data_IF_413101009059
#
_entry.id   IF_413101009059
#
_cell.length_a   1.000
_cell.length_b   1.000
_cell.length_c   1.000
_cell.angle_alpha   90.00
_cell.angle_beta   90.00
_cell.angle_gamma   90.00
#
_symmetry.space_group_name_H-M   'P 1'
#
loop_
_entity.id
_entity.type
_entity.pdbx_description
1 polymer ?
#
# COMPACT_ATOMS: atom_id res chain seq x y z
N UNK A 1 -4.70 16.32 13.19
CA UNK A 1 -5.62 15.46 13.26
C UNK A 1 -6.13 15.06 15.35
N UNK A 2 -7.32 15.61 15.49
CA UNK A 2 -8.02 15.77 16.98
C UNK A 2 -7.75 14.20 17.52
N UNK A 3 -7.66 13.98 18.96
CA UNK A 3 -7.59 13.05 19.80
C UNK A 3 -9.12 12.12 19.57
N UNK A 4 -9.73 13.08 19.20
CA UNK A 4 -11.38 12.18 18.98
C UNK A 4 -11.37 11.54 17.80
N UNK A 5 -10.64 11.64 16.69
CA UNK A 5 -10.10 10.88 15.75
C UNK A 5 -9.71 9.91 15.73
N UNK A 6 -8.54 9.70 16.14
CA UNK A 6 -7.95 8.60 17.10
C UNK A 6 -8.78 7.45 17.36
N UNK A 7 -9.60 7.86 18.24
CA UNK A 7 -10.24 6.97 18.80
C UNK A 7 -11.15 5.92 18.22
N UNK A 8 -11.51 7.23 16.80
CA UNK A 8 -12.78 6.36 16.17
C UNK A 8 -12.35 5.59 15.13
N UNK A 9 -10.97 5.32 14.76
CA UNK A 9 -10.13 4.86 13.83
C UNK A 9 -9.71 3.45 14.63
N UNK A 10 -9.40 3.40 15.98
CA UNK A 10 -9.04 2.02 17.01
C UNK A 10 -10.88 1.35 17.16
N UNK A 11 -11.62 2.13 16.75
CA UNK A 11 -12.83 1.03 16.99
C UNK A 11 -13.11 0.76 15.61
N UNK A 12 -12.51 1.29 14.88
CA UNK A 12 -12.79 1.04 13.02
C UNK A 12 -12.14 -0.65 13.32
N UNK A 13 -10.51 -0.51 13.88
CA UNK A 13 -9.92 -1.55 13.76
C UNK A 13 -9.96 -2.85 14.53
N UNK A 14 -11.06 -2.70 16.13
CA UNK A 14 -11.43 -3.48 17.27
C UNK A 14 -11.59 -4.82 16.87
N UNK A 15 -12.72 -4.58 15.90
CA UNK A 15 -13.47 -6.08 15.08
C UNK A 15 -12.02 -7.19 14.84
N UNK A 16 -10.97 -6.28 14.12
CA UNK A 16 -10.49 -7.12 13.47
C UNK A 16 -8.93 -7.99 14.01
N UNK A 17 -8.99 -7.10 15.21
CA UNK A 17 -7.68 -7.40 16.32
C UNK A 17 -7.89 -8.83 17.65
N UNK A 18 -9.03 -8.95 17.33
CA UNK A 18 -9.70 -9.92 18.71
C UNK A 18 -9.20 -11.58 18.16
N UNK A 19 -9.22 -11.82 16.85
CA UNK A 19 -9.66 -13.44 16.66
C UNK A 19 -8.20 -14.28 15.85
N UNK A 20 -7.07 -13.23 15.85
CA UNK A 20 -6.40 -14.17 14.53
C UNK A 20 -5.09 -15.01 15.47
N UNK A 21 -4.86 -15.78 15.38
CA UNK A 21 -4.23 -16.79 15.77
C UNK A 21 -2.77 -16.10 15.49
N UNK A 22 -1.77 -16.75 16.28
CA UNK A 22 -0.14 -16.54 16.09
C UNK A 22 -0.02 -16.82 14.23
N UNK A 23 0.28 -15.55 13.50
CA UNK A 23 0.21 -16.69 11.92
C UNK A 23 1.65 -16.20 11.93
N UNK A 24 2.69 -16.90 11.69
CA UNK A 24 3.92 -17.08 11.23
C UNK A 24 4.50 -15.77 10.55
N UNK A 25 5.49 -15.42 10.61
CA UNK A 25 6.12 -14.27 10.14
C UNK A 25 6.93 -14.56 9.00
N UNK A 26 6.85 -15.02 7.91
CA UNK A 26 7.40 -15.61 6.57
C UNK A 26 8.38 -14.54 6.32
N UNK A 27 9.69 -15.02 6.82
CA UNK A 27 10.71 -14.54 6.27
C UNK A 27 11.33 -14.98 4.80
N UNK A 28 11.16 -14.11 3.83
CA UNK A 28 11.50 -14.12 2.77
C UNK A 28 13.07 -14.53 2.39
N UNK A 29 13.76 -15.52 1.89
CA UNK A 29 15.10 -15.52 1.26
C UNK A 29 15.09 -14.96 -0.20
N UNK A 30 14.17 -14.08 -0.57
CA UNK A 30 14.38 -13.63 -2.03
C UNK A 30 16.04 -13.30 -2.36
N UNK A 31 16.50 -14.20 -3.31
CA UNK A 31 17.93 -13.81 -3.90
C UNK A 31 18.10 -12.52 -5.03
N UNK A 32 16.72 -12.43 -5.74
CA UNK A 32 16.49 -11.02 -6.80
C UNK A 32 15.43 -9.91 -5.88
N UNK A 33 15.81 -9.06 -6.56
CA UNK A 33 14.69 -7.73 -7.01
C UNK A 33 13.33 -8.24 -7.41
N UNK A 34 13.48 -9.22 -8.34
CA UNK A 34 12.20 -9.83 -9.15
C UNK A 34 11.56 -10.45 -8.08
N UNK A 35 12.15 -11.34 -7.58
CA UNK A 35 11.60 -12.55 -6.74
C UNK A 35 10.89 -12.11 -5.95
N UNK A 36 11.41 -10.81 -4.78
CA UNK A 36 10.57 -10.17 -4.00
C UNK A 36 9.49 -9.57 -4.69
N UNK A 37 9.46 -9.03 -5.60
CA UNK A 37 8.52 -8.46 -6.06
C UNK A 37 7.54 -9.18 -6.34
N UNK A 38 7.79 -10.55 -6.95
CA UNK A 38 6.39 -11.23 -7.15
C UNK A 38 6.01 -12.03 -5.87
N UNK A 39 6.25 -12.17 -4.80
CA UNK A 39 6.17 -12.05 -3.11
C UNK A 39 5.44 -10.94 -2.83
N UNK A 40 5.30 -9.70 -3.24
CA UNK A 40 4.76 -8.38 -2.74
C UNK A 40 3.51 -8.46 -3.46
N UNK A 41 3.65 -8.66 -4.93
CA UNK A 41 2.64 -9.15 -5.67
C UNK A 41 1.95 -9.98 -5.23
N UNK A 42 2.05 -11.34 -4.97
CA UNK A 42 1.19 -11.96 -4.33
C UNK A 42 0.17 -11.85 -2.97
N UNK A 43 0.61 -10.90 -2.04
CA UNK A 43 0.64 -10.42 -1.00
C UNK A 43 -0.78 -9.59 -1.08
N UNK A 44 -0.57 -8.83 -1.90
CA UNK A 44 -1.27 -7.48 -2.61
C UNK A 44 -2.56 -8.39 -3.21
N UNK A 45 -2.75 -9.61 -4.00
CA UNK A 45 -3.45 -10.13 -4.51
C UNK A 45 -4.47 -10.78 -3.76
N UNK A 46 -3.67 -11.53 -2.73
CA UNK A 46 -4.09 -11.64 -1.59
C UNK A 46 -5.29 -11.05 -0.75
N UNK A 47 -4.53 -10.04 -0.69
CA UNK A 47 -5.02 -8.70 0.00
C UNK A 47 -6.10 -7.75 -0.47
N UNK A 48 -6.28 -7.94 -1.52
CA UNK A 48 -7.18 -7.46 -2.68
C UNK A 48 -8.79 -7.96 -2.27
N UNK A 49 -8.36 -9.82 -2.27
CA UNK A 49 -9.83 -10.76 -1.94
C UNK A 49 -9.80 -10.66 -1.02
N UNK A 50 -9.20 -10.56 0.02
CA UNK A 50 -9.62 -11.02 1.92
C UNK A 50 -10.71 -9.87 2.00
N UNK A 51 -11.92 -10.01 2.35
CA UNK A 51 -13.07 -9.44 3.32
C UNK A 51 -12.36 -8.46 4.15
N UNK A 52 -11.66 -8.44 5.08
CA UNK A 52 -11.73 -7.40 6.30
C UNK A 52 -10.66 -5.98 5.37
N UNK A 53 -10.09 -6.71 4.38
CA UNK A 53 -9.55 -5.05 3.42
C UNK A 53 -11.09 -4.77 2.81
N UNK A 54 -11.75 -5.51 1.59
CA UNK A 54 -12.25 -4.56 1.88
C UNK A 54 -13.50 -4.27 2.16
N UNK A 55 -13.60 -4.57 3.17
CA UNK A 55 -14.18 -4.18 4.51
C UNK A 55 -14.23 -2.86 4.99
N UNK A 56 -12.45 -2.93 5.01
CA UNK A 56 -11.88 -1.66 5.60
C UNK A 56 -12.12 -0.41 4.88
N UNK A 57 -11.82 -0.83 3.47
CA UNK A 57 -11.73 -0.16 2.79
C UNK A 57 -12.90 0.89 2.57
N UNK A 58 -14.51 -0.19 2.49
CA UNK A 58 -15.31 0.23 2.37
C UNK A 58 -15.88 1.29 3.46
N UNK A 59 -14.67 1.19 4.60
CA UNK A 59 -15.07 2.12 6.32
C UNK A 59 -14.51 3.27 5.80
N UNK A 60 -13.37 2.88 5.37
CA UNK A 60 -12.21 4.45 5.00
C UNK A 60 -13.02 5.29 4.02
N UNK A 61 -13.31 4.76 2.85
CA UNK A 61 -14.29 5.89 1.65
C UNK A 61 -15.54 6.36 2.49
N UNK A 62 -16.30 5.67 3.24
CA UNK A 62 -17.50 6.28 4.01
C UNK A 62 -17.21 7.57 5.18
N UNK A 63 -15.68 7.13 6.07
CA UNK A 63 -15.60 8.34 6.78
C UNK A 63 -14.85 9.01 6.21
N UNK A 64 -14.33 9.27 4.94
CA UNK A 64 -13.69 10.43 4.69
C UNK A 64 -14.88 10.87 3.58
N UNK A 65 -16.08 10.20 3.57
CA UNK A 65 -17.36 10.97 2.97
C UNK A 65 -16.76 10.68 1.08
N UNK A 66 -16.15 9.56 0.54
CA UNK A 66 -15.73 9.54 -1.04
C UNK A 66 -16.47 9.04 -1.32
N UNK A 67 -16.94 9.61 -2.84
CA UNK A 67 -18.13 8.71 -3.77
C UNK A 67 -17.86 7.61 -4.42
N UNK A 68 -18.60 6.92 -5.14
CA UNK A 68 -18.19 6.42 -6.00
C UNK A 68 -17.47 6.94 -7.40
N UNK A 69 -16.46 6.46 -8.13
CA UNK A 69 -16.35 6.60 -9.18
C UNK A 69 -15.09 8.32 -8.80
N UNK A 70 -15.07 8.67 -7.66
CA UNK A 70 -14.41 10.03 -7.46
C UNK A 70 -12.69 9.37 -6.97
N UNK A 71 -12.30 8.85 -8.17
CA UNK A 71 -11.06 7.98 -8.06
C UNK A 71 -9.96 8.83 -7.22
N UNK A 72 -9.42 10.18 -7.47
CA UNK A 72 -8.77 10.45 -6.73
C UNK A 72 -9.19 10.92 -5.47
N UNK A 73 -9.99 11.21 -4.95
CA UNK A 73 -10.46 11.41 -3.55
C UNK A 73 -10.29 9.65 -3.22
N UNK A 74 -10.90 8.73 -3.34
CA UNK A 74 -10.59 7.98 -3.04
C UNK A 74 -9.09 6.85 -2.91
N UNK A 75 -8.01 7.25 -3.97
CA UNK A 75 -6.45 7.24 -3.60
C UNK A 75 -6.13 8.14 -2.32
N UNK A 76 -6.84 9.55 -1.95
CA UNK A 76 -6.57 10.68 -1.07
C UNK A 76 -6.72 10.20 -0.17
N UNK A 77 -8.02 9.55 0.38
CA UNK A 77 -8.57 8.98 1.61
C UNK A 77 -7.69 8.06 1.89
N UNK A 78 -7.31 6.70 1.01
CA UNK A 78 -6.52 5.85 1.66
C UNK A 78 -5.49 5.71 2.18
N UNK A 79 -4.88 6.32 1.05
CA UNK A 79 -3.21 7.37 1.40
C UNK A 79 -3.52 8.38 2.53
N UNK A 80 -4.16 9.07 3.07
CA UNK A 80 -4.19 10.18 4.51
C UNK A 80 -4.24 8.67 5.67
N UNK A 81 -5.20 7.68 5.61
CA UNK A 81 -5.75 6.46 6.20
C UNK A 81 -4.59 6.09 6.38
N UNK A 82 -3.76 5.28 5.18
CA UNK A 82 -2.60 4.71 5.75
C UNK A 82 -1.66 5.35 6.59
N UNK A 83 -0.92 7.08 6.20
CA UNK A 83 0.17 7.79 6.36
C UNK A 83 -0.37 8.05 8.03
N UNK A 84 -1.69 8.22 8.78
CA UNK A 84 -2.41 8.62 9.61
C UNK A 84 -2.61 7.42 10.76
N UNK A 85 -2.25 5.89 10.53
CA UNK A 85 -2.79 4.98 11.08
C UNK A 85 -1.57 4.07 11.12
N UNK A 86 -0.41 3.85 9.97
CA UNK A 86 0.29 2.93 10.11
C UNK A 86 1.89 3.57 10.47
N UNK A 87 2.74 3.26 11.26
CA UNK A 87 3.75 4.01 11.64
C UNK A 87 5.06 2.95 11.32
N UNK A 88 5.56 4.24 9.99
CA UNK A 88 6.69 3.94 9.57
C UNK A 88 7.75 3.37 10.52
N UNK A 89 8.02 1.90 9.97
CA UNK A 89 9.45 1.31 11.13
C UNK A 89 9.96 0.05 9.95
N UNK A 90 11.12 0.58 9.90
CA UNK A 90 12.11 0.03 9.36
C UNK A 90 12.44 -1.19 9.83
N UNK A 91 12.49 -2.62 8.87
CA UNK A 91 13.06 -4.03 9.28
C UNK A 91 14.26 -3.61 9.62
N UNK A 92 14.75 -4.87 10.76
CA UNK A 92 15.77 -5.65 11.32
C UNK A 92 16.84 -5.33 9.88
N UNK A 93 18.00 -4.56 10.57
CA UNK A 93 19.18 -4.77 9.13
C UNK A 93 19.02 -6.57 8.72
N UNK A 94 19.28 -6.85 7.49
CA UNK A 94 19.35 -8.29 7.32
C UNK A 94 18.31 -9.12 7.18
N UNK A 95 17.05 -8.61 7.44
CA UNK A 95 15.92 -9.67 7.87
C UNK A 95 14.96 -8.61 6.94
N UNK A 96 14.19 -9.21 5.74
CA UNK A 96 13.46 -9.04 4.95
C UNK A 96 12.22 -9.57 5.14
N UNK A 97 10.94 -8.97 5.80
CA UNK A 97 9.75 -9.33 6.37
C UNK A 97 8.21 -9.06 6.05
N UNK A 98 8.02 -9.51 4.98
CA UNK A 98 6.57 -9.02 4.43
C UNK A 98 5.53 -9.06 5.12
N UNK A 99 4.61 -8.55 5.48
CA UNK A 99 3.26 -8.57 6.18
C UNK A 99 2.32 -8.83 5.32
N UNK A 100 0.94 -9.60 5.44
CA UNK A 100 -0.20 -9.56 4.79
C UNK A 100 -0.73 -8.45 5.00
N UNK A 101 -1.67 -7.12 4.45
CA UNK A 101 -2.05 -6.19 4.67
C UNK A 101 -3.01 -6.23 6.12
N UNK A 102 -3.74 -7.29 6.15
CA UNK A 102 -4.54 -6.90 7.18
C UNK A 102 -3.32 -7.05 8.73
N UNK A 103 -2.44 -7.73 8.57
CA UNK A 103 -1.87 -7.60 10.07
C UNK A 103 -0.90 -6.48 9.95
N UNK A 104 0.17 -5.31 8.59
CA UNK A 104 0.18 -4.30 8.70
C UNK A 104 -1.33 -3.56 9.07
N UNK A 105 -2.56 -3.68 9.21
CA UNK A 105 -3.53 -2.91 9.71
C UNK A 105 -3.38 -3.32 11.68
N UNK A 106 -3.04 -4.81 11.41
CA UNK A 106 -3.29 -5.13 13.22
C UNK A 106 -2.35 -4.35 14.06
N UNK A 107 -0.89 -4.67 13.48
CA UNK A 107 0.10 -4.15 14.14
C UNK A 107 -0.17 -2.63 14.43
N UNK A 108 -0.75 -1.86 13.38
CA UNK A 108 -0.40 -0.50 13.12
C UNK A 108 1.24 -0.09 13.21
N UNK A 109 2.15 -0.60 12.33
CA UNK A 109 3.04 -0.56 11.66
C UNK A 109 3.71 -1.06 10.66
N UNK A 110 4.89 -1.02 9.56
CA UNK A 110 5.52 -1.32 8.68
C UNK A 110 6.51 -0.39 7.94
N UNK A 111 7.13 -1.35 6.85
CA UNK A 111 7.99 -0.24 6.41
C UNK A 111 7.80 0.12 5.20
N UNK A 112 8.77 0.20 4.13
CA UNK A 112 8.14 0.80 2.38
C UNK A 112 6.98 -0.01 2.07
N UNK A 113 7.45 -1.23 1.64
CA UNK A 113 6.75 -2.53 1.36
C UNK A 113 5.79 -2.97 2.03
N UNK A 114 5.48 -2.94 3.70
CA UNK A 114 4.13 -2.95 3.70
C UNK A 114 3.25 -2.11 3.55
N UNK A 115 3.87 -0.82 3.88
CA UNK A 115 2.52 0.34 3.62
C UNK A 115 2.35 0.32 1.96
N UNK A 116 3.05 -0.26 1.39
CA UNK A 116 2.73 0.10 -0.09
C UNK A 116 1.97 -1.15 -0.63
N UNK A 117 2.23 -2.45 -0.40
CA UNK A 117 1.18 -3.68 -0.54
C UNK A 117 -0.10 -3.29 0.55
N UNK A 118 0.19 -2.75 1.77
CA UNK A 118 -1.50 -2.30 2.13
C UNK A 118 -2.43 -1.39 1.51
N UNK A 119 -1.51 -0.15 0.91
CA UNK A 119 -2.35 0.97 -0.14
C UNK A 119 -2.86 0.29 -1.64
N UNK A 120 -2.04 -0.90 -2.01
CA UNK A 120 -2.28 -1.74 -2.98
C UNK A 120 -3.52 -2.78 -2.79
N UNK A 121 -3.38 -3.30 -1.84
CA UNK A 121 -4.74 -4.31 -1.26
C UNK A 121 -5.52 -3.31 -1.30
N UNK A 122 -6.07 -2.92 -0.64
CA UNK A 122 -7.02 -1.22 -0.32
C UNK A 122 -7.72 -1.04 -1.68
N UNK A 123 -6.92 -0.12 -2.64
CA UNK A 123 -6.87 0.53 -3.58
C UNK A 123 -7.66 -0.73 -5.13
N UNK A 124 -6.94 -2.07 -5.40
CA UNK A 124 -6.97 -3.11 -6.54
C UNK A 124 -8.70 -3.17 -5.69
N UNK A 125 -8.76 -3.72 -4.46
CA UNK A 125 -10.18 -4.21 -3.92
C UNK A 125 -11.40 -3.31 -4.22
N UNK A 126 -10.93 -2.16 -4.96
CA UNK A 126 -12.16 -1.11 -5.25
C UNK A 126 -11.90 -0.89 -6.72
N UNK A 127 -11.03 -1.26 -7.78
CA UNK A 127 -10.36 -1.44 -9.35
C UNK A 127 -9.92 -0.32 -9.55
N UNK A 128 -8.74 0.30 -8.73
CA UNK A 128 -7.51 0.41 -9.00
C UNK A 128 -6.72 -0.32 -9.79
N UNK A 129 -5.97 0.75 -11.11
CA UNK A 129 -5.14 -0.12 -11.01
C UNK A 129 -3.88 0.61 -11.28
N UNK A 130 -2.93 -0.06 -10.44
CA UNK A 130 -1.58 0.62 -9.58
C UNK A 130 -0.44 -0.44 -10.17
N UNK A 131 0.83 0.61 -10.20
CA UNK A 131 2.35 0.28 -10.71
C UNK A 131 3.12 0.63 -9.00
N UNK A 132 3.99 -0.23 -8.89
CA UNK A 132 4.71 -0.84 -7.92
C UNK A 132 5.74 0.00 -8.46
N UNK A 133 6.52 1.38 -8.23
CA UNK A 133 7.62 1.65 -8.50
C UNK A 133 9.21 1.69 -7.38
N UNK A 134 9.66 1.09 -7.69
CA UNK A 134 11.48 1.02 -6.72
C UNK A 134 12.32 1.95 -7.66
N UNK A 135 12.97 2.67 -6.36
CA UNK A 135 13.56 3.52 -6.49
C UNK A 135 15.43 3.24 -6.07
N UNK A 136 16.45 3.96 -6.76
CA UNK A 136 17.35 4.37 -5.62
C UNK A 136 18.06 5.72 -5.99
N UNK A 137 17.83 6.32 -4.99
CA UNK A 137 18.44 7.75 -4.81
C UNK A 137 20.01 7.84 -4.41
N UNK A 138 20.88 7.09 -3.92
CA UNK A 138 21.60 7.31 -3.13
C UNK A 138 22.66 6.46 -3.59
N UNK A 139 22.44 5.14 -4.32
CA UNK A 139 23.22 4.41 -5.20
C UNK A 139 22.12 3.63 -6.41
N UNK A 140 22.89 3.11 -7.15
CA UNK A 140 22.31 2.37 -8.11
C UNK A 140 21.53 0.79 -7.93
N UNK A 141 21.19 0.97 -6.67
CA UNK A 141 20.65 -0.20 -6.15
C UNK A 141 18.97 0.16 -5.55
N UNK A 142 18.29 -0.76 -5.29
CA UNK A 142 16.93 -0.90 -4.73
C UNK A 142 17.09 0.03 -3.29
N UNK A 143 16.98 1.00 -3.23
CA UNK A 143 16.05 1.71 -1.79
C UNK A 143 15.02 2.05 -1.16
N UNK A 144 13.98 1.84 -2.29
CA UNK A 144 12.85 2.32 -1.75
C UNK A 144 11.36 1.98 -2.94
N UNK A 145 10.32 1.62 -2.23
CA UNK A 145 9.27 1.47 -3.05
C UNK A 145 7.88 2.08 -2.90
N UNK A 146 7.19 2.34 -3.59
CA UNK A 146 5.82 2.70 -3.70
C UNK A 146 4.86 2.75 -4.56
N UNK A 147 3.67 2.75 -4.50
CA UNK A 147 2.45 2.50 -5.79
C UNK A 147 2.72 3.45 -6.22
N UNK A 148 2.61 3.76 -7.92
CA UNK A 148 1.69 4.81 -8.92
C UNK A 148 0.43 4.26 -8.78
N UNK A 149 -0.88 5.07 -8.56
CA UNK A 149 -2.43 4.86 -9.38
C UNK A 149 -2.13 5.66 -10.18
N UNK A 150 -3.25 4.63 -11.26
CA UNK A 150 -3.19 5.39 -12.74
C UNK A 150 -4.82 5.64 -12.83
N UNK A 151 -5.11 7.20 -12.87
CA UNK A 151 -5.93 8.04 -12.22
C UNK A 151 -6.34 8.75 -13.29
N UNK A 152 -7.18 8.49 -14.25
CA UNK A 152 -8.60 7.35 -14.39
C UNK A 152 -8.34 5.94 -14.60
N UNK A 153 -8.60 4.93 -13.76
CA UNK A 153 -8.60 3.73 -14.42
C UNK A 153 -9.23 3.22 -15.54
N UNK A 154 -10.34 3.81 -15.99
CA UNK A 154 -10.98 3.30 -16.63
C UNK A 154 -10.45 4.02 -18.10
N UNK A 155 -9.12 4.90 -18.37
CA UNK A 155 -9.69 5.25 -19.23
C UNK A 155 -7.72 5.58 -19.13
N UNK A 156 -7.11 4.53 -19.27
CA UNK A 156 -5.46 4.37 -18.96
C UNK A 156 -4.97 5.44 -20.24
N UNK A 157 -4.98 5.57 -21.49
CA UNK A 157 -4.74 6.42 -22.51
C UNK A 157 -4.53 7.72 -21.97
N UNK A 158 -5.13 8.34 -20.98
CA UNK A 158 -5.30 9.55 -20.94
C UNK A 158 -5.03 9.49 -18.80
N UNK A 159 -4.46 8.55 -18.61
CA UNK A 159 -4.35 8.34 -16.63
C UNK A 159 -3.20 8.80 -16.74
N UNK A 160 -3.06 9.46 -15.55
CA UNK A 160 -1.55 10.06 -14.56
C UNK A 160 -1.24 9.53 -13.74
N UNK A 161 -0.10 8.65 -13.36
CA UNK A 161 0.32 8.28 -12.38
C UNK A 161 0.73 9.17 -11.20
N UNK A 162 -0.05 9.01 -10.17
CA UNK A 162 0.03 9.60 -9.16
C UNK A 162 0.65 8.77 -7.85
N UNK A 163 1.82 9.18 -7.40
CA UNK A 163 3.10 8.23 -6.15
C UNK A 163 1.84 8.82 -4.94
N UNK A 164 1.89 7.17 -4.54
CA UNK A 164 1.27 7.26 -3.08
C UNK A 164 2.10 6.94 -1.98
N UNK A 165 3.31 7.54 -1.93
CA UNK A 165 4.35 7.09 -1.02
C UNK A 165 4.03 7.67 0.75
N UNK A 166 3.25 6.65 0.80
CA UNK A 166 2.80 7.37 2.87
C UNK A 166 3.86 7.40 3.82
N UNK A 167 5.10 6.62 3.61
CA UNK A 167 6.18 6.77 4.21
C UNK A 167 6.66 8.06 4.81
N UNK A 168 6.54 9.02 3.84
CA UNK A 168 6.78 10.45 3.78
C UNK A 168 5.54 11.77 4.22
N UNK A 169 6.38 12.92 4.92
CA UNK A 169 5.56 13.77 5.04
C UNK A 169 4.81 14.49 4.20
N UNK A 170 5.62 14.81 3.07
CA UNK A 170 5.14 15.03 1.70
C UNK A 170 3.21 14.99 1.12
N UNK A 171 2.79 15.53 0.38
CA UNK A 171 1.49 15.25 -0.32
C UNK A 171 1.09 14.29 -1.27
N UNK A 172 0.22 13.49 -1.29
CA UNK A 172 -0.16 12.59 -2.38
C UNK A 172 0.28 13.25 -3.63
N UNK A 173 0.75 12.58 -4.47
CA UNK A 173 1.25 12.58 -6.04
C UNK A 173 3.04 13.61 -5.97
N UNK A 174 3.32 13.52 -4.70
CA UNK A 174 4.84 13.93 -5.04
C UNK A 174 5.99 12.81 -4.91
N UNK A 175 6.92 13.14 -5.47
CA UNK A 175 7.94 11.87 -5.90
C UNK A 175 9.19 12.66 -6.11
N UNK A 176 10.14 11.95 -5.74
CA UNK A 176 12.15 11.97 -6.11
C UNK A 176 11.51 12.50 -7.56
N UNK A 177 12.26 13.28 -8.37
CA UNK A 177 12.15 13.73 -9.75
C UNK A 177 13.59 12.37 -10.35
N UNK A 178 12.95 12.07 -11.13
CA UNK A 178 13.46 10.99 -12.28
C UNK A 178 14.93 11.19 -12.69
N UNK A 179 15.30 12.60 -12.59
CA UNK A 179 16.52 12.92 -13.10
C UNK A 179 17.61 12.67 -12.05
N UNK A 180 17.19 12.75 -10.71
CA UNK A 180 17.65 12.61 -9.36
C UNK A 180 17.48 11.03 -8.85
N UNK A 181 16.94 10.10 -9.72
CA UNK A 181 16.78 8.89 -9.47
C UNK A 181 17.81 7.89 -10.43
N UNK A 182 18.78 7.12 -9.91
CA UNK A 182 19.78 6.71 -9.86
C UNK A 182 19.57 5.09 -10.06
N UNK A 183 18.81 4.56 -9.74
CA UNK A 183 17.92 3.33 -9.84
C UNK A 183 16.14 3.53 -10.19
N UNK A 184 15.90 3.14 -11.18
CA UNK A 184 14.28 2.89 -11.37
C UNK A 184 13.77 1.92 -12.11
N UNK A 185 12.84 1.52 -11.40
CA UNK A 185 12.29 -0.20 -11.98
C UNK A 185 10.62 0.08 -11.51
N UNK A 186 9.75 -0.22 -12.74
CA UNK A 186 8.18 -0.21 -12.04
C UNK A 186 8.02 -1.71 -12.60
N UNK A 187 7.04 -1.93 -11.54
CA UNK A 187 6.30 -3.39 -11.70
C UNK A 187 4.94 -3.10 -11.70
N UNK A 188 3.97 -3.62 -13.10
CA UNK A 188 3.03 -3.60 -13.05
C UNK A 188 1.92 -4.64 -12.05
N UNK A 189 0.64 -4.18 -11.84
CA UNK A 189 0.44 -5.59 -11.00
C UNK A 189 -0.57 -5.77 -11.93
N UNK A 190 -0.62 -6.96 -12.50
CA UNK A 190 -1.55 -7.93 -13.17
C UNK A 190 -1.82 -9.03 -12.45
N UNK A 191 -3.27 -8.66 -12.13
CA UNK A 191 -3.99 -10.00 -11.12
C UNK A 191 -4.73 -10.85 -12.48
N UNK A 192 -4.27 -11.82 -12.69
CA UNK A 192 -4.98 -12.93 -13.09
C UNK A 192 -6.31 -12.70 -12.66
N UNK A 193 -7.58 -12.45 -13.86
CA UNK A 193 -8.74 -12.68 -13.88
C UNK A 193 -9.08 -14.55 -13.22
N UNK A 194 -9.63 -14.73 -12.58
CA UNK A 194 -10.55 -16.13 -12.47
C UNK A 194 -11.61 -15.77 -13.31
N UNK A 195 -11.15 -16.82 -14.29
CA UNK A 195 -12.07 -17.47 -15.03
C UNK A 195 -13.03 -18.55 -15.12
#
# INVERSE_FOLDING_TARGET
MNRLQRHNIKNMIQPFIQDMPDMEMISVTADTLDERMDYLIDEIEFGMKDKDIQYLTSRILHEYSVGNRDWYGQAEAIFNWVRENIMYVRDPAGIEQFRKPIRTVQQGMGDCDDMSILICALLSSIGHILVLRVIGVESNEPEHIYPLDLIPPVDLQNARAIALDATRSEPMGWQVKENQMKFLKDYELDFESDE
#
